data_IF_413357647785
#
_entry.id   IF_413357647785
#
_cell.length_a   1.000
_cell.length_b   1.000
_cell.length_c   1.000
_cell.angle_alpha   90.00
_cell.angle_beta   90.00
_cell.angle_gamma   90.00
#
_symmetry.space_group_name_H-M   'P 1'
#
loop_
_entity.id
_entity.type
_entity.pdbx_description
1 polymer ?
#
# COMPACT_ATOMS: atom_id res chain seq x y z
N UNK A 1 59.70 33.80 27.62
CA UNK A 1 59.31 33.59 26.83
C UNK A 1 58.73 32.19 26.52
N UNK A 2 59.20 31.73 26.94
CA UNK A 2 58.74 30.09 26.74
C UNK A 2 57.43 29.52 27.21
N UNK A 3 57.03 30.13 27.92
CA UNK A 3 55.45 29.52 28.80
C UNK A 3 54.39 30.49 27.78
N UNK A 4 54.55 31.44 26.83
CA UNK A 4 53.53 31.92 26.08
C UNK A 4 53.45 31.24 25.10
N UNK A 5 54.48 30.74 24.61
CA UNK A 5 54.43 29.67 23.33
C UNK A 5 53.83 28.32 23.26
N UNK A 6 53.98 27.24 24.87
CA UNK A 6 53.45 25.82 24.92
C UNK A 6 52.04 26.45 25.55
N UNK A 7 51.59 27.97 26.23
CA UNK A 7 50.16 28.09 26.03
C UNK A 7 49.49 27.88 24.59
N UNK A 8 50.26 28.72 23.46
CA UNK A 8 49.53 29.02 22.20
C UNK A 8 49.47 27.28 21.51
N UNK A 9 50.29 27.20 21.55
CA UNK A 9 50.06 25.24 20.96
C UNK A 9 49.63 24.71 21.59
N UNK A 10 49.10 24.75 23.13
CA UNK A 10 47.81 23.88 23.66
C UNK A 10 46.76 24.51 22.92
N UNK A 11 46.19 25.92 23.25
CA UNK A 11 45.22 26.31 22.35
C UNK A 11 45.11 26.07 21.12
N UNK A 12 45.85 26.24 20.36
CA UNK A 12 45.95 25.49 18.97
C UNK A 12 45.49 23.99 18.76
N UNK A 13 46.02 23.07 19.15
CA UNK A 13 45.76 22.02 19.39
C UNK A 13 44.18 21.68 19.66
N UNK A 14 43.89 22.14 21.05
CA UNK A 14 42.76 22.27 21.85
C UNK A 14 41.43 22.70 20.67
N UNK A 15 41.31 23.77 19.82
CA UNK A 15 41.10 24.29 18.96
C UNK A 15 40.89 23.55 17.64
N UNK A 16 41.81 22.61 17.23
CA UNK A 16 41.24 21.59 16.28
C UNK A 16 40.78 20.81 16.60
N UNK A 17 41.01 20.12 17.67
CA UNK A 17 39.90 18.94 18.58
C UNK A 17 38.71 19.16 18.59
N UNK A 18 38.31 20.33 18.78
CA UNK A 18 36.67 21.07 18.84
C UNK A 18 36.14 21.06 17.71
N UNK A 19 37.09 21.43 16.73
CA UNK A 19 36.60 21.77 15.41
C UNK A 19 36.62 20.11 15.01
N UNK A 20 37.29 19.51 14.92
CA UNK A 20 36.88 17.91 14.71
C UNK A 20 35.54 17.03 15.51
N UNK A 21 35.82 17.81 16.96
CA UNK A 21 34.82 16.70 17.38
C UNK A 21 33.33 17.67 16.94
N UNK A 22 33.02 18.81 16.38
CA UNK A 22 32.28 19.35 15.94
C UNK A 22 31.81 18.96 14.23
N UNK A 23 32.85 18.76 13.54
CA UNK A 23 31.90 17.70 12.19
C UNK A 23 31.58 16.78 12.29
N UNK A 24 32.06 16.14 13.33
CA UNK A 24 31.92 14.77 13.68
C UNK A 24 30.28 14.99 14.61
N UNK A 25 30.20 15.74 15.19
CA UNK A 25 28.61 16.39 15.58
C UNK A 25 27.59 16.38 14.28
N UNK A 26 28.17 17.38 13.79
CA UNK A 26 27.51 17.88 12.93
C UNK A 26 26.99 17.03 11.52
N UNK A 27 27.87 16.39 11.09
CA UNK A 27 27.43 14.79 10.49
C UNK A 27 26.72 13.85 11.11
N UNK A 28 27.08 13.43 12.43
CA UNK A 28 25.88 12.33 13.04
C UNK A 28 24.41 13.07 13.36
N UNK A 29 23.99 14.87 13.65
CA UNK A 29 22.90 15.23 13.32
C UNK A 29 22.28 15.15 12.29
N UNK A 30 23.19 15.24 11.06
CA UNK A 30 22.55 15.06 9.64
C UNK A 30 22.52 13.74 9.54
N UNK A 31 22.54 12.76 10.16
CA UNK A 31 22.28 11.28 9.69
C UNK A 31 20.86 11.45 10.07
N UNK A 32 20.57 11.46 11.47
CA UNK A 32 19.93 11.69 12.56
C UNK A 32 18.46 11.92 12.22
N UNK A 33 18.99 13.27 11.41
CA UNK A 33 17.56 14.04 10.99
C UNK A 33 17.25 13.35 9.70
N UNK A 34 18.53 13.16 8.47
CA UNK A 34 17.60 12.37 7.71
C UNK A 34 16.67 10.82 7.77
N UNK A 35 17.35 10.36 8.89
CA UNK A 35 16.71 8.88 9.47
C UNK A 35 15.45 9.55 10.00
N UNK A 36 15.16 10.74 10.51
CA UNK A 36 14.13 10.83 11.35
C UNK A 36 13.27 11.47 10.29
N UNK A 37 13.68 12.14 8.99
CA UNK A 37 12.67 12.27 7.99
C UNK A 37 12.00 11.02 7.08
N UNK A 38 12.70 10.12 7.19
CA UNK A 38 12.57 8.51 6.46
C UNK A 38 11.36 8.44 7.47
N UNK A 39 11.30 7.54 8.52
CA UNK A 39 10.48 7.54 9.62
C UNK A 39 9.46 8.48 9.22
N UNK A 40 9.50 9.20 9.81
CA UNK A 40 8.17 10.27 9.27
C UNK A 40 7.52 9.99 7.99
N UNK A 41 8.07 9.95 6.82
CA UNK A 41 7.76 9.61 5.47
C UNK A 41 6.81 8.43 5.64
N UNK A 42 7.60 7.80 6.26
CA UNK A 42 7.28 6.35 6.04
C UNK A 42 5.87 5.77 7.15
N UNK A 43 5.70 6.52 8.08
CA UNK A 43 5.05 6.72 9.77
C UNK A 43 3.33 7.13 8.77
N UNK A 44 3.68 8.36 8.06
CA UNK A 44 2.63 9.28 7.65
C UNK A 44 1.87 8.49 6.66
N UNK A 45 2.51 7.35 5.50
CA UNK A 45 2.18 6.33 4.61
C UNK A 45 1.88 5.31 4.89
N UNK A 46 2.17 4.76 6.12
CA UNK A 46 1.61 3.20 6.98
C UNK A 46 0.29 3.55 7.78
N UNK A 47 0.06 5.11 8.59
CA UNK A 47 -0.61 5.12 9.09
C UNK A 47 -2.21 5.27 8.78
N UNK A 48 -1.97 5.56 7.31
CA UNK A 48 -3.28 5.71 6.78
C UNK A 48 -4.11 4.27 6.57
N UNK A 49 -3.16 3.13 6.26
CA UNK A 49 -3.59 2.19 6.14
C UNK A 49 -4.08 0.94 7.13
N UNK A 50 -3.56 1.74 8.16
CA UNK A 50 -3.43 0.65 9.64
C UNK A 50 -4.58 0.53 10.06
N UNK A 51 -5.25 -0.34 10.18
CA UNK A 51 -6.84 -0.88 10.74
C UNK A 51 -6.94 -1.71 11.86
N UNK A 52 -7.12 -1.40 12.72
CA UNK A 52 -7.42 -2.34 13.87
C UNK A 52 -8.79 -3.45 13.93
N UNK A 53 -9.66 -2.66 13.35
CA UNK A 53 -11.17 -3.61 13.28
C UNK A 53 -10.70 -4.97 12.71
N UNK A 54 -9.28 -4.85 12.24
CA UNK A 54 -9.53 -6.40 11.45
C UNK A 54 -9.60 -5.98 9.99
N UNK A 55 -10.34 -5.27 9.76
CA UNK A 55 -10.66 -5.00 8.12
C UNK A 55 -9.37 -3.71 7.66
N UNK A 56 -8.76 -4.79 6.54
CA UNK A 56 -7.70 -3.93 5.40
C UNK A 56 -8.54 -3.35 3.94
N UNK A 57 -8.66 -1.83 3.60
CA UNK A 57 -8.71 -1.11 2.31
C UNK A 57 -7.74 -1.01 2.09
N UNK A 58 -7.41 -1.72 0.85
CA UNK A 58 -6.19 -1.81 0.34
C UNK A 58 -6.15 -1.15 -0.95
N UNK A 59 -5.96 0.38 -1.55
CA UNK A 59 -6.14 0.95 -2.43
C UNK A 59 -4.89 0.51 -3.58
N UNK A 60 -4.88 -0.19 -4.68
CA UNK A 60 -3.87 -0.29 -5.57
C UNK A 60 -3.92 0.70 -6.70
N UNK A 61 -2.84 1.43 -7.27
CA UNK A 61 -2.89 2.27 -7.69
C UNK A 61 -1.96 2.31 -8.83
N UNK A 62 -2.13 2.60 -10.30
CA UNK A 62 -1.56 1.80 -11.87
C UNK A 62 -1.41 0.81 -12.03
N UNK A 63 -2.69 0.01 -11.97
CA UNK A 63 -3.11 -1.07 -12.25
C UNK A 63 -2.60 -1.76 -13.87
N UNK A 64 -2.68 -0.65 -14.32
CA UNK A 64 -2.00 -0.88 -15.73
C UNK A 64 -0.39 -1.59 -15.65
N UNK A 65 -0.33 -0.89 -15.25
CA UNK A 65 0.80 -0.46 -15.15
C UNK A 65 1.80 -1.81 -14.19
N UNK A 66 1.51 -1.97 -12.91
CA UNK A 66 1.32 -3.28 -12.33
C UNK A 66 0.83 -4.21 -13.05
N UNK A 67 0.21 -4.50 -14.11
CA UNK A 67 -0.40 -5.41 -14.57
C UNK A 67 0.92 -5.57 -15.90
N UNK A 68 1.48 -4.76 -16.75
CA UNK A 68 2.21 -4.59 -17.27
C UNK A 68 3.69 -5.31 -16.71
N UNK A 69 3.69 -5.11 -15.54
CA UNK A 69 5.34 -5.70 -14.94
C UNK A 69 4.62 -7.46 -14.56
N UNK A 70 3.72 -7.32 -14.23
CA UNK A 70 3.58 -9.23 -13.99
C UNK A 70 3.62 -9.61 -14.98
N UNK A 71 2.93 -9.23 -16.39
CA UNK A 71 2.94 -9.96 -17.77
C UNK A 71 4.62 -10.08 -18.25
N UNK A 72 5.07 -9.41 -18.12
CA UNK A 72 6.73 -9.10 -18.17
C UNK A 72 7.82 -10.08 -17.51
N UNK A 73 6.90 -10.67 -16.08
CA UNK A 73 8.16 -11.23 -14.99
C UNK A 73 8.80 -10.25 -14.05
N UNK A 74 8.82 -9.00 -14.36
CA UNK A 74 9.83 -7.91 -13.49
C UNK A 74 9.10 -7.87 -12.51
N UNK A 75 7.99 -7.60 -12.21
CA UNK A 75 7.23 -7.71 -10.75
C UNK A 75 5.96 -8.60 -10.85
N UNK A 76 5.74 -10.12 -10.08
CA UNK A 76 4.21 -10.57 -10.05
C UNK A 76 4.27 -10.12 -8.85
N UNK A 77 4.22 -10.43 -7.83
CA UNK A 77 3.32 -9.80 -6.63
C UNK A 77 3.51 -8.62 -5.98
N UNK A 78 2.92 -7.81 -5.44
CA UNK A 78 3.17 -6.86 -4.66
C UNK A 78 2.07 -7.05 -3.27
N UNK A 79 2.86 -6.69 -2.72
CA UNK A 79 2.90 -7.21 -0.48
C UNK A 79 1.13 -6.22 -0.32
N UNK A 80 0.64 -6.52 0.48
CA UNK A 80 -0.40 -5.67 1.10
C UNK A 80 0.44 -5.00 2.29
N UNK A 81 -0.69 -3.67 3.11
CA UNK A 81 -0.05 -3.23 4.50
C UNK A 81 -0.21 -4.12 4.88
N UNK A 82 0.54 -3.67 6.29
CA UNK A 82 0.20 -4.61 7.70
C UNK A 82 -1.38 -4.14 8.27
N UNK A 83 -2.16 -4.97 8.49
CA UNK A 83 -3.25 -4.17 9.35
C UNK A 83 -3.30 -5.72 10.39
N UNK A 84 -4.19 -5.10 11.64
CA UNK A 84 -4.42 -5.97 12.82
C UNK A 84 -5.93 -6.16 13.09
N UNK A 85 -5.96 -7.36 13.64
CA UNK A 85 -6.85 -8.07 13.92
C UNK A 85 -7.72 -7.49 15.11
N UNK A 86 -7.39 -7.02 15.96
CA UNK A 86 -8.15 -6.17 17.37
C UNK A 86 -6.80 -5.44 17.92
N UNK A 87 -6.86 -4.57 18.31
CA UNK A 87 -5.93 -3.69 19.37
C UNK A 87 -5.27 -4.49 20.16
N UNK A 88 -5.74 -5.33 21.12
CA UNK A 88 -5.54 -6.33 21.88
C UNK A 88 -5.21 -7.47 22.11
N UNK A 89 -5.61 -8.21 20.73
CA UNK A 89 -6.09 -10.41 20.56
C UNK A 89 -5.50 -10.34 19.59
N UNK A 90 -5.32 -11.22 19.16
CA UNK A 90 -4.96 -11.98 17.30
C UNK A 90 -6.12 -12.62 17.59
N UNK A 91 -7.46 -11.95 16.96
CA UNK A 91 -8.98 -12.52 16.28
C UNK A 91 -8.89 -13.10 15.24
N UNK A 92 -7.98 -13.54 14.65
CA UNK A 92 -7.90 -14.40 13.47
C UNK A 92 -7.28 -15.41 13.49
N UNK A 93 -6.75 -15.92 14.64
CA UNK A 93 -6.04 -17.44 14.27
C UNK A 93 -7.12 -17.70 15.15
N UNK A 94 -8.00 -18.87 14.81
CA UNK A 94 -8.87 -19.61 16.00
C UNK A 94 -8.58 -21.00 15.59
N UNK A 95 -8.13 -21.55 16.75
CA UNK A 95 -7.69 -22.85 15.87
C UNK A 95 -6.69 -23.28 15.25
N UNK A 96 -5.57 -22.23 15.15
CA UNK A 96 -4.80 -22.54 14.36
C UNK A 96 -4.93 -21.96 12.44
N UNK A 97 -6.00 -21.72 13.01
CA UNK A 97 -6.62 -21.12 11.04
C UNK A 97 -6.94 -19.67 11.18
N UNK A 98 -5.86 -19.02 10.50
CA UNK A 98 -5.96 -17.71 10.21
C UNK A 98 -7.23 -16.76 8.83
N UNK A 99 -8.21 -16.31 9.32
CA UNK A 99 -9.33 -15.61 8.56
C UNK A 99 -8.58 -13.89 8.48
N UNK A 100 -8.64 -14.31 6.96
CA UNK A 100 -8.43 -12.84 6.17
C UNK A 100 -10.01 -11.87 5.47
N UNK A 101 -10.06 -10.91 5.49
CA UNK A 101 -11.30 -11.09 5.05
C UNK A 101 -9.90 -9.47 3.90
N UNK A 102 -10.36 -9.97 2.52
CA UNK A 102 -10.15 -8.81 1.30
C UNK A 102 -10.82 -8.17 0.97
N UNK A 103 -11.38 -6.96 0.79
CA UNK A 103 -12.28 -6.13 -0.20
C UNK A 103 -11.66 -5.56 -1.24
N UNK A 104 -11.45 -6.15 -2.30
CA UNK A 104 -11.02 -5.63 -3.73
C UNK A 104 -12.54 -4.71 -4.29
N UNK A 105 -11.73 -3.04 -4.29
CA UNK A 105 -12.68 -2.12 -4.87
C UNK A 105 -12.24 -1.90 -6.11
N UNK A 106 -12.96 -2.17 -7.18
CA UNK A 106 -12.77 -1.94 -8.75
C UNK A 106 -13.04 -0.77 -8.98
N UNK A 107 -13.47 -0.29 -8.70
CA UNK A 107 -14.34 1.12 -8.64
C UNK A 107 -14.27 1.72 -10.69
N UNK A 108 -12.88 2.31 -10.71
CA UNK A 108 -12.74 2.91 -12.29
C UNK A 108 -12.30 1.88 -12.97
N UNK A 109 -11.22 1.01 -12.76
CA UNK A 109 -10.66 -0.32 -13.17
C UNK A 109 -11.87 -1.30 -13.90
N UNK A 110 -12.57 -1.37 -14.69
CA UNK A 110 -12.60 -2.70 -15.73
C UNK A 110 -13.76 -2.82 -16.26
N UNK A 111 -14.15 -2.35 -17.89
CA UNK A 111 -14.56 -2.92 -18.57
C UNK A 111 -14.32 -4.14 -19.17
N UNK A 112 -12.62 -4.29 -19.20
CA UNK A 112 -11.75 -5.01 -19.91
C UNK A 112 -11.30 -6.60 -18.79
N UNK A 113 -11.35 -6.47 -17.72
CA UNK A 113 -11.04 -7.46 -16.19
C UNK A 113 -11.86 -8.20 -16.15
N UNK A 114 -13.18 -8.25 -16.60
CA UNK A 114 -14.26 -8.83 -16.59
C UNK A 114 -14.01 -10.22 -17.08
N UNK A 115 -12.84 -10.33 -17.83
CA UNK A 115 -12.64 -11.67 -18.53
C UNK A 115 -11.45 -12.79 -17.45
N UNK A 116 -11.08 -11.98 -16.39
CA UNK A 116 -9.81 -12.72 -15.75
C UNK A 116 -10.75 -12.52 -14.51
N UNK A 117 -11.53 -13.82 -14.22
CA UNK A 117 -11.82 -14.23 -13.11
C UNK A 117 -10.77 -14.61 -11.80
N UNK A 118 -10.79 -13.42 -11.29
CA UNK A 118 -10.40 -13.34 -9.29
C UNK A 118 -10.85 -14.47 -8.97
N UNK A 119 -10.59 -15.77 -9.09
CA UNK A 119 -11.31 -16.24 -8.14
C UNK A 119 -10.94 -16.83 -6.73
N UNK A 120 -11.39 -15.99 -5.73
CA UNK A 120 -11.07 -15.45 -4.52
C UNK A 120 -11.35 -16.88 -3.37
N UNK A 121 -12.46 -18.46 -4.68
CA UNK A 121 -12.67 -19.07 -3.80
C UNK A 121 -12.31 -20.61 -4.57
N UNK A 122 -10.87 -21.38 -3.89
CA UNK A 122 -9.99 -22.46 -4.17
C UNK A 122 -11.36 -23.49 -3.96
N UNK A 123 -12.21 -23.46 -2.83
CA UNK A 123 -12.79 -24.56 -2.27
C UNK A 123 -14.37 -24.97 -3.25
N UNK A 124 -14.69 -24.01 -3.88
CA UNK A 124 -15.83 -24.32 -4.50
C UNK A 124 -16.30 -25.44 -5.28
N UNK A 125 -16.64 -26.07 -5.88
CA UNK A 125 -17.16 -26.68 -6.38
C UNK A 125 -17.23 -25.86 -8.51
N UNK A 126 -16.60 -26.57 -9.43
CA UNK A 126 -16.39 -25.49 -10.55
C UNK A 126 -18.21 -25.27 -10.92
N UNK A 127 -19.01 -26.16 -11.23
CA UNK A 127 -20.61 -25.44 -11.46
C UNK A 127 -20.88 -24.60 -10.59
N UNK A 128 -20.58 -24.12 -9.62
CA UNK A 128 -20.79 -22.98 -8.70
C UNK A 128 -20.46 -21.90 -9.00
N UNK A 129 -19.39 -22.02 -9.90
CA UNK A 129 -18.48 -20.77 -10.15
C UNK A 129 -19.04 -20.72 -11.37
N UNK A 130 -19.20 -21.48 -12.06
CA UNK A 130 -19.84 -21.37 -13.84
C UNK A 130 -21.28 -20.88 -13.22
N UNK A 131 -21.86 -21.50 -12.42
CA UNK A 131 -23.60 -20.87 -12.11
C UNK A 131 -23.24 -19.32 -11.86
N UNK A 132 -22.22 -18.78 -10.97
CA UNK A 132 -22.01 -17.12 -10.27
C UNK A 132 -21.93 -16.69 -11.29
N UNK A 133 -20.69 -16.99 -12.69
CA UNK A 133 -20.32 -16.14 -13.42
C UNK A 133 -22.03 -16.15 -14.24
N UNK A 134 -22.84 -16.69 -14.72
CA UNK A 134 -23.39 -16.74 -15.11
C UNK A 134 -24.50 -15.87 -15.06
N UNK A 135 -25.22 -16.02 -13.93
CA UNK A 135 -25.47 -15.29 -12.90
C UNK A 135 -25.01 -13.44 -12.93
N UNK A 136 -24.01 -12.98 -12.91
CA UNK A 136 -23.65 -11.92 -12.82
C UNK A 136 -23.01 -11.40 -14.60
N UNK A 137 -23.36 -12.03 -15.74
CA UNK A 137 -23.42 -12.06 -17.39
C UNK A 137 -24.73 -11.21 -17.32
N UNK A 138 -25.93 -12.32 -16.64
CA UNK A 138 -27.01 -12.00 -16.86
C UNK A 138 -27.78 -10.38 -16.14
N UNK A 139 -27.26 -10.42 -15.41
CA UNK A 139 -27.52 -9.19 -14.54
C UNK A 139 -27.33 -7.61 -15.27
N UNK A 140 -25.64 -7.87 -15.99
CA UNK A 140 -25.00 -6.98 -16.55
C UNK A 140 -26.23 -6.70 -18.45
N UNK A 141 -26.37 -8.03 -18.57
CA UNK A 141 -27.37 -7.87 -19.70
C UNK A 141 -29.03 -7.21 -19.87
N UNK A 142 -29.27 -7.29 -18.49
CA UNK A 142 -30.98 -7.00 -18.15
C UNK A 142 -30.44 -5.26 -18.30
N UNK A 143 -29.39 -5.36 -17.07
CA UNK A 143 -29.31 -3.29 -16.73
C UNK A 143 -28.52 -2.84 -17.99
N UNK A 144 -27.89 -3.23 -19.19
CA UNK A 144 -27.67 -2.57 -20.55
C UNK A 144 -29.04 -2.47 -21.03
N UNK A 145 -30.26 -3.10 -21.16
CA UNK A 145 -31.36 -3.30 -22.30
C UNK A 145 -32.01 -2.18 -21.24
N UNK A 146 -32.48 -2.01 -19.86
CA UNK A 146 -32.90 -1.13 -19.05
C UNK A 146 -32.70 0.46 -19.89
N UNK A 147 -31.15 0.37 -19.36
CA UNK A 147 -30.46 1.25 -20.00
C UNK A 147 -31.08 2.06 -20.85
N UNK A 148 -30.72 0.88 -22.25
CA UNK A 148 -31.24 1.11 -23.94
C UNK A 148 -32.66 1.60 -23.60
N UNK A 149 -33.07 0.89 -23.11
CA UNK A 149 -35.17 1.65 -23.26
C UNK A 149 -34.81 2.65 -22.23
N UNK A 150 -34.48 3.11 -21.13
CA UNK A 150 -34.58 4.97 -21.10
C UNK A 150 -34.39 5.33 -21.69
N UNK A 151 -32.86 5.43 -22.77
CA UNK A 151 -32.67 5.78 -23.65
C UNK A 151 -33.98 6.85 -25.01
N UNK A 152 -33.85 5.31 -25.24
CA UNK A 152 -34.82 5.16 -26.48
C UNK A 152 -36.47 6.10 -25.64
N UNK A 153 -36.99 5.82 -24.25
CA UNK A 153 -38.09 6.29 -24.25
C UNK A 153 -37.84 8.03 -24.09
N UNK A 154 -36.33 8.69 -23.59
CA UNK A 154 -36.14 10.00 -23.42
C UNK A 154 -36.43 10.51 -24.72
N UNK A 155 -35.98 9.88 -26.08
CA UNK A 155 -35.62 10.21 -27.57
C UNK A 155 -37.24 10.21 -28.23
N UNK A 156 -38.40 9.88 -27.16
CA UNK A 156 -39.18 10.14 -27.96
C UNK A 156 -40.43 10.96 -27.01
N UNK A 157 -39.90 11.68 -26.34
CA UNK A 157 -40.80 12.40 -25.67
C UNK A 157 -40.69 14.07 -26.09
N UNK A 158 -38.83 14.43 -27.34
CA UNK A 158 -39.16 15.41 -27.85
C UNK A 158 -39.91 15.52 -29.21
#
# INVERSE_FOLDING_TARGET
>A
MKRLGDRLIVQKNTLQCLNQAYLLLKMSCEQTNACIKKMKSDQDEYLHYISYDGTLIWKITNVDQNFAEAQSGKQTSIESPVFYSSPYENCYVRDGTMFIKIMLDFGETLREVSSYTLSVNRGLPTHIHEAMRCMEIEKYKQAREALIAEIIRNDQEI
#
